data_IF_282646708181
#
_entry.id   IF_282646708181
#
_cell.length_a   1.000
_cell.length_b   1.000
_cell.length_c   1.000
_cell.angle_alpha   90.00
_cell.angle_beta   90.00
_cell.angle_gamma   90.00
#
_symmetry.space_group_name_H-M   'P 1'
#
loop_
_entity.id
_entity.type
_entity.pdbx_description
1 polymer ?
#
# COMPACT_ATOMS: atom_id res chain seq x y z
N UNK A 1 -30.18 -22.89 -25.34
CA UNK A 1 -30.65 -23.63 -23.54
C UNK A 1 -28.96 -24.30 -23.05
N UNK A 2 -28.38 -24.28 -22.42
CA UNK A 2 -26.99 -24.71 -22.44
C UNK A 2 -27.56 -25.75 -21.26
N UNK A 3 -26.63 -26.99 -21.68
CA UNK A 3 -26.75 -28.56 -20.98
C UNK A 3 -26.44 -27.85 -19.33
N UNK A 4 -26.82 -29.44 -18.97
CA UNK A 4 -27.09 -29.12 -17.05
C UNK A 4 -25.32 -29.66 -16.69
N UNK A 5 -24.52 -29.62 -17.75
CA UNK A 5 -23.33 -30.06 -17.52
C UNK A 5 -22.09 -29.03 -17.70
N UNK A 6 -22.54 -28.30 -19.13
CA UNK A 6 -22.24 -27.04 -19.03
C UNK A 6 -22.40 -25.97 -17.90
N UNK A 7 -23.40 -26.19 -17.04
CA UNK A 7 -23.48 -25.00 -15.85
C UNK A 7 -22.75 -25.32 -14.54
N UNK A 8 -22.63 -26.84 -14.59
CA UNK A 8 -21.85 -27.70 -13.09
C UNK A 8 -20.08 -26.79 -13.51
N UNK A 9 -19.80 -27.23 -14.97
CA UNK A 9 -18.23 -26.65 -15.14
C UNK A 9 -18.26 -25.34 -14.68
N UNK A 10 -19.53 -24.16 -15.13
CA UNK A 10 -19.17 -22.77 -15.12
C UNK A 10 -19.00 -23.03 -13.78
N UNK A 11 -19.65 -23.18 -12.94
CA UNK A 11 -20.14 -22.86 -11.38
C UNK A 11 -18.84 -23.46 -10.51
N UNK A 12 -17.93 -24.79 -11.09
CA UNK A 12 -16.98 -25.09 -10.73
C UNK A 12 -15.11 -23.86 -10.96
N UNK A 13 -15.33 -23.47 -11.64
CA UNK A 13 -14.57 -22.13 -12.20
C UNK A 13 -14.77 -20.74 -12.02
N UNK A 14 -16.43 -20.67 -11.45
CA UNK A 14 -16.70 -19.21 -10.89
C UNK A 14 -16.28 -19.26 -9.68
N UNK A 15 -16.31 -20.19 -8.56
CA UNK A 15 -16.32 -20.25 -6.90
C UNK A 15 -14.74 -20.27 -6.99
N UNK A 16 -13.59 -20.03 -7.30
CA UNK A 16 -12.42 -19.80 -7.09
C UNK A 16 -12.05 -18.88 -7.63
N UNK A 17 -12.91 -17.40 -8.66
CA UNK A 17 -12.65 -16.50 -9.50
C UNK A 17 -13.06 -15.23 -9.17
N UNK A 18 -14.49 -15.08 -8.77
CA UNK A 18 -15.10 -14.03 -7.83
C UNK A 18 -13.79 -13.63 -6.87
N UNK A 19 -12.85 -14.02 -6.11
CA UNK A 19 -11.95 -14.52 -4.98
C UNK A 19 -11.30 -12.65 -5.26
N UNK A 20 -11.32 -12.21 -6.37
CA UNK A 20 -10.44 -11.49 -6.68
C UNK A 20 -10.43 -9.68 -6.76
N UNK A 21 -11.01 -9.16 -6.64
CA UNK A 21 -11.49 -8.24 -5.79
C UNK A 21 -10.74 -8.15 -4.34
N UNK A 22 -11.44 -9.52 -3.94
CA UNK A 22 -10.33 -9.29 -2.57
C UNK A 22 -9.43 -10.37 -2.60
N UNK A 23 -8.71 -10.23 -3.83
CA UNK A 23 -6.96 -10.79 -3.48
C UNK A 23 -6.44 -9.49 -4.42
N UNK A 24 -6.73 -8.46 -4.77
CA UNK A 24 -6.23 -7.16 -4.45
C UNK A 24 -6.37 -6.48 -3.39
N UNK A 25 -7.33 -7.74 -2.70
CA UNK A 25 -6.95 -6.84 -0.89
C UNK A 25 -6.40 -8.11 -0.03
N UNK A 26 -5.58 -8.97 -1.28
CA UNK A 26 -4.48 -9.69 -0.15
C UNK A 26 -2.97 -9.76 -0.47
N UNK A 27 -2.40 -9.39 -1.23
CA UNK A 27 -1.33 -8.58 -2.04
C UNK A 27 -0.35 -7.31 -1.59
N UNK A 28 -0.77 -6.90 0.11
CA UNK A 28 0.05 -6.02 0.56
C UNK A 28 0.67 -6.52 1.85
N UNK A 29 1.18 -8.06 1.75
CA UNK A 29 2.31 -8.58 2.75
C UNK A 29 2.78 -9.73 1.78
N UNK A 30 3.48 -9.38 1.33
CA UNK A 30 5.13 -10.77 1.44
C UNK A 30 6.06 -10.12 0.59
N UNK A 31 6.36 -9.03 0.57
CA UNK A 31 8.14 -8.71 0.70
C UNK A 31 8.56 -9.08 2.12
N UNK A 32 9.18 -10.40 2.18
CA UNK A 32 9.58 -10.12 3.76
C UNK A 32 10.81 -9.19 4.21
N UNK A 33 10.30 -8.54 5.36
CA UNK A 33 11.24 -7.34 5.64
C UNK A 33 12.15 -8.07 5.84
N UNK A 34 13.52 -7.90 5.04
CA UNK A 34 14.86 -8.34 5.40
C UNK A 34 15.03 -7.34 5.82
N UNK A 35 15.66 -7.85 7.49
CA UNK A 35 16.30 -7.14 8.83
C UNK A 35 17.73 -6.66 7.92
N UNK A 36 17.85 -5.55 7.56
CA UNK A 36 19.29 -4.62 6.97
C UNK A 36 20.25 -5.02 7.92
N UNK A 37 20.77 -5.87 8.33
CA UNK A 37 21.74 -5.81 9.12
C UNK A 37 23.08 -7.46 8.15
N UNK A 38 23.91 -6.12 7.63
CA UNK A 38 25.20 -7.40 7.30
C UNK A 38 25.05 -7.65 5.90
N UNK A 39 26.12 -6.55 5.25
CA UNK A 39 26.44 -6.65 4.03
C UNK A 39 27.15 -8.48 3.77
N UNK A 40 27.57 -8.21 2.91
CA UNK A 40 27.99 -9.71 2.34
C UNK A 40 27.94 -10.79 2.25
N UNK A 41 27.22 -12.01 1.04
CA UNK A 41 27.88 -13.08 0.46
C UNK A 41 27.29 -13.40 -0.22
N UNK A 42 27.69 -12.88 -1.31
CA UNK A 42 27.14 -13.42 -3.02
C UNK A 42 28.57 -14.65 -3.05
N UNK A 43 27.83 -16.30 -3.02
CA UNK A 43 27.99 -17.62 -3.75
C UNK A 43 27.34 -18.50 -3.15
N UNK A 44 27.03 -19.40 -4.06
CA UNK A 44 26.21 -20.75 -4.59
C UNK A 44 25.54 -21.46 -3.35
N UNK A 45 24.23 -21.91 -3.51
CA UNK A 45 23.99 -23.30 -3.72
C UNK A 45 23.06 -23.20 -4.16
N UNK A 46 23.03 -23.59 -5.60
CA UNK A 46 22.29 -24.68 -6.74
C UNK A 46 22.47 -26.28 -5.46
N UNK A 47 21.28 -26.84 -5.12
CA UNK A 47 21.42 -27.99 -4.58
C UNK A 47 19.64 -28.53 -4.27
N UNK A 48 19.69 -28.86 -5.53
CA UNK A 48 18.59 -30.06 -5.66
C UNK A 48 17.54 -30.75 -4.04
N UNK A 49 16.12 -29.77 -4.29
CA UNK A 49 15.33 -30.37 -3.11
C UNK A 49 14.28 -31.07 -4.02
N UNK A 50 15.04 -33.07 -3.53
CA UNK A 50 13.26 -34.01 -4.48
C UNK A 50 12.29 -34.26 -3.51
N UNK A 51 12.02 -33.39 -2.73
CA UNK A 51 10.57 -32.78 -2.10
C UNK A 51 9.54 -32.94 -2.45
N UNK A 52 9.27 -31.68 -3.56
CA UNK A 52 8.19 -31.17 -3.61
C UNK A 52 7.25 -32.27 -4.25
N UNK A 53 6.78 -32.58 -3.37
CA UNK A 53 4.99 -33.28 -3.85
C UNK A 53 4.25 -32.91 -4.95
N UNK A 54 4.26 -33.30 -6.23
CA UNK A 54 2.87 -32.96 -7.09
C UNK A 54 1.79 -33.35 -6.81
N UNK A 55 1.08 -32.00 -5.89
CA UNK A 55 -0.31 -31.80 -5.28
C UNK A 55 -0.42 -30.58 -5.53
N UNK A 56 -0.78 -30.51 -6.95
CA UNK A 56 -1.56 -28.52 -7.03
C UNK A 56 -1.89 -28.70 -9.00
N UNK A 57 -3.05 -29.00 -9.69
CA UNK A 57 -3.28 -28.93 -10.40
C UNK A 57 -3.25 -27.36 -10.93
N UNK A 58 -2.32 -26.59 -11.55
CA UNK A 58 -2.46 -25.19 -11.56
C UNK A 58 -3.70 -24.45 -12.37
N UNK A 59 -4.97 -24.30 -12.25
CA UNK A 59 -5.66 -23.77 -12.69
C UNK A 59 -4.81 -22.25 -12.83
N UNK A 60 -4.79 -21.88 -14.42
CA UNK A 60 -4.19 -20.61 -14.62
C UNK A 60 -4.91 -19.91 -14.28
N UNK A 61 -4.20 -18.72 -13.35
CA UNK A 61 -4.52 -17.63 -12.82
C UNK A 61 -4.69 -16.90 -13.46
N UNK A 62 -6.49 -16.47 -13.39
CA UNK A 62 -6.94 -15.62 -14.52
C UNK A 62 -5.97 -13.65 -14.41
N UNK A 63 -6.49 -13.32 -15.59
CA UNK A 63 -5.80 -12.12 -15.44
C UNK A 63 -6.63 -10.79 -14.32
N UNK A 64 -5.84 -10.13 -14.41
CA UNK A 64 -6.76 -9.09 -13.59
C UNK A 64 -8.07 -8.44 -14.39
N UNK A 65 -7.79 -8.33 -15.39
CA UNK A 65 -9.33 -7.75 -16.38
C UNK A 65 -9.94 -8.63 -16.25
N UNK A 66 -10.02 -9.92 -16.80
CA UNK A 66 -10.58 -10.78 -16.87
C UNK A 66 -11.39 -11.32 -15.64
N UNK A 67 -10.83 -11.11 -14.15
CA UNK A 67 -11.15 -11.68 -13.24
C UNK A 67 -12.42 -9.89 -12.89
N UNK A 68 -12.39 -8.92 -13.21
CA UNK A 68 -13.01 -7.76 -12.75
C UNK A 68 -13.91 -8.11 -14.14
N UNK A 69 -14.07 -8.32 -15.38
CA UNK A 69 -15.04 -8.57 -16.47
C UNK A 69 -16.04 -9.83 -15.36
N UNK A 70 -15.58 -10.74 -15.29
CA UNK A 70 -16.37 -12.10 -15.34
C UNK A 70 -17.42 -11.73 -13.74
N UNK A 71 -16.63 -10.82 -12.53
CA UNK A 71 -17.56 -10.29 -11.51
C UNK A 71 -19.05 -9.36 -11.98
N UNK A 72 -18.39 -8.49 -12.82
CA UNK A 72 -19.64 -7.04 -13.30
C UNK A 72 -20.43 -8.50 -14.15
N UNK A 73 -19.91 -9.43 -14.58
CA UNK A 73 -21.11 -10.61 -15.46
C UNK A 73 -21.88 -11.02 -14.45
N UNK A 74 -21.23 -11.13 -13.03
CA UNK A 74 -21.91 -12.11 -12.35
C UNK A 74 -23.19 -11.44 -11.58
N UNK A 75 -22.81 -9.90 -11.14
CA UNK A 75 -23.59 -8.85 -10.77
C UNK A 75 -24.27 -8.79 -11.70
N UNK A 76 -23.86 -8.58 -12.88
CA UNK A 76 -25.40 -8.14 -13.99
C UNK A 76 -26.26 -9.00 -13.90
N UNK A 77 -26.21 -10.14 -13.88
CA UNK A 77 -26.88 -11.59 -14.28
C UNK A 77 -27.60 -12.10 -12.84
N UNK A 78 -27.36 -11.76 -11.18
CA UNK A 78 -27.51 -12.08 -10.12
C UNK A 78 -28.15 -10.78 -9.36
N UNK A 79 -27.61 -9.38 -9.55
CA UNK A 79 -28.07 -8.14 -9.43
C UNK A 79 -28.21 -7.19 -9.92
N UNK A 80 -28.91 -6.79 -11.28
CA UNK A 80 -28.44 -6.06 -11.91
C UNK A 80 -28.80 -4.16 -11.59
N UNK A 81 -29.56 -4.34 -10.55
CA UNK A 81 -29.42 -2.64 -10.30
C UNK A 81 -28.85 -2.07 -9.62
N UNK A 82 -27.54 -2.84 -8.57
CA UNK A 82 -26.44 -2.38 -8.18
C UNK A 82 -25.41 -1.99 -9.56
N UNK A 83 -25.32 -3.11 -10.21
CA UNK A 83 -24.19 -2.66 -11.39
C UNK A 83 -23.82 -1.46 -11.48
N UNK A 84 -24.39 -0.51 -11.56
CA UNK A 84 -24.24 0.90 -12.06
C UNK A 84 -22.99 1.34 -10.50
N UNK A 85 -24.04 1.38 -9.22
CA UNK A 85 -23.18 1.82 -7.94
C UNK A 85 -21.48 1.09 -8.37
N UNK A 86 -21.66 -0.56 -8.21
CA UNK A 86 -20.26 -0.95 -8.41
C UNK A 86 -19.70 -0.70 -9.22
N UNK A 87 -19.72 -0.29 -10.06
CA UNK A 87 -18.98 0.19 -10.92
C UNK A 87 -18.02 1.65 -10.95
N UNK A 88 -19.45 2.44 -10.37
CA UNK A 88 -18.65 3.48 -9.79
C UNK A 88 -17.90 3.56 -8.58
N UNK A 89 -18.15 2.87 -7.43
CA UNK A 89 -17.01 2.55 -6.70
C UNK A 89 -15.42 2.14 -6.65
N UNK A 90 -16.11 0.73 -7.76
CA UNK A 90 -14.61 0.63 -8.17
C UNK A 90 -14.00 1.76 -9.06
N UNK A 91 -14.31 2.44 -9.74
CA UNK A 91 -13.60 3.45 -10.39
C UNK A 91 -13.23 4.52 -9.64
N UNK A 92 -14.02 4.92 -8.47
CA UNK A 92 -13.79 5.85 -7.49
C UNK A 92 -12.25 5.27 -6.38
N UNK A 93 -12.43 3.57 -6.22
CA UNK A 93 -11.89 3.00 -5.54
C UNK A 93 -10.05 2.95 -6.11
N UNK A 94 -10.23 2.81 -7.78
CA UNK A 94 -9.20 3.01 -8.90
C UNK A 94 -8.48 4.59 -8.47
N UNK A 95 -9.11 5.78 -8.60
CA UNK A 95 -8.84 7.10 -9.16
C UNK A 95 -7.89 7.25 -7.62
N UNK A 96 -8.36 6.67 -6.23
CA UNK A 96 -7.92 6.83 -5.67
C UNK A 96 -6.28 5.99 -4.98
N UNK A 97 -6.29 4.90 -5.15
CA UNK A 97 -5.19 4.56 -5.49
C UNK A 97 -4.21 4.76 -6.50
N UNK A 98 -4.61 5.35 -7.52
CA UNK A 98 -3.61 5.86 -8.66
C UNK A 98 -3.25 7.15 -8.06
N UNK A 99 -4.15 8.35 -7.15
CA UNK A 99 -3.35 9.34 -6.66
C UNK A 99 -2.30 8.94 -5.02
N UNK A 100 -2.87 8.04 -4.07
CA UNK A 100 -1.89 7.78 -3.51
C UNK A 100 -0.06 7.35 -4.13
N UNK A 101 -0.38 6.40 -5.31
CA UNK A 101 0.75 5.91 -6.22
C UNK A 101 1.64 7.48 -6.28
N UNK A 102 0.81 8.37 -7.06
CA UNK A 102 1.92 9.61 -7.35
C UNK A 102 2.16 9.98 -6.31
N UNK A 103 1.52 10.23 -5.37
CA UNK A 103 1.81 10.98 -4.17
C UNK A 103 2.97 10.43 -3.11
N UNK A 104 3.23 9.04 -3.16
CA UNK A 104 3.97 7.85 -2.69
C UNK A 104 5.34 8.41 -3.62
N UNK A 105 5.47 8.65 -4.79
CA UNK A 105 6.64 8.70 -5.89
C UNK A 105 7.35 10.23 -5.75
N UNK A 106 6.06 10.92 -5.39
CA UNK A 106 6.41 12.41 -5.38
C UNK A 106 7.30 12.69 -3.81
N UNK A 107 6.45 11.90 -2.69
CA UNK A 107 7.04 11.98 -1.33
C UNK A 107 8.27 11.16 -1.49
N UNK A 108 8.97 10.35 -2.26
CA UNK A 108 10.23 9.74 -2.33
C UNK A 108 11.63 10.49 -3.32
N UNK A 109 11.02 11.07 -4.29
CA UNK A 109 11.50 11.98 -5.18
C UNK A 109 11.84 12.88 -4.24
N UNK A 110 11.17 13.92 -3.29
CA UNK A 110 11.00 14.99 -2.47
C UNK A 110 12.50 14.36 -1.37
N UNK A 111 12.05 13.48 -0.09
CA UNK A 111 12.85 12.84 0.59
C UNK A 111 14.40 12.42 0.02
N UNK A 112 14.83 12.47 -1.25
CA UNK A 112 15.69 11.98 -2.12
C UNK A 112 16.65 13.45 -2.50
N UNK A 113 15.76 14.47 -2.88
CA UNK A 113 16.46 15.70 -3.06
C UNK A 113 16.53 16.54 -2.25
N UNK A 114 16.04 16.32 -0.93
CA UNK A 114 16.24 17.22 0.30
C UNK A 114 17.38 16.89 1.05
N UNK A 115 17.54 14.93 1.06
CA UNK A 115 18.81 14.42 1.69
C UNK A 115 19.92 14.98 0.62
N UNK A 116 19.91 14.88 -0.87
CA UNK A 116 21.07 15.60 -1.70
C UNK A 116 21.55 16.54 -1.00
N UNK A 117 20.32 18.37 -1.05
CA UNK A 117 20.87 19.25 -0.51
C UNK A 117 21.34 19.40 0.95
N UNK A 118 20.50 18.80 1.72
CA UNK A 118 21.48 18.89 3.17
C UNK A 118 23.02 17.72 3.22
N UNK A 119 22.95 17.29 2.41
CA UNK A 119 24.14 16.65 2.04
C UNK A 119 25.36 17.99 1.56
N UNK A 120 24.64 18.46 0.61
CA UNK A 120 25.47 19.58 0.31
C UNK A 120 26.03 20.81 0.87
N UNK A 121 24.78 21.00 1.51
CA UNK A 121 25.01 22.57 2.68
C UNK A 121 26.02 21.74 3.53
N UNK A 122 26.20 20.59 4.21
CA UNK A 122 27.11 20.45 5.27
C UNK A 122 28.32 20.21 4.45
N UNK A 123 29.08 19.92 3.09
CA UNK A 123 30.06 19.85 2.27
C UNK A 123 30.27 21.49 2.88
N UNK A 124 29.02 22.12 2.29
CA UNK A 124 29.71 23.76 1.67
C UNK A 124 30.58 24.60 3.12
N UNK A 125 29.40 24.05 3.97
CA UNK A 125 29.74 24.72 5.35
C UNK A 125 30.91 24.12 6.51
N UNK A 126 31.47 23.08 5.78
CA UNK A 126 32.55 22.25 5.92
C UNK A 126 34.19 23.40 5.04
N UNK A 127 33.68 23.61 3.91
CA UNK A 127 34.88 23.71 3.11
C UNK A 127 34.68 25.52 3.32
N UNK A 128 34.02 25.86 3.46
CA UNK A 128 33.88 27.48 3.70
C UNK A 128 34.61 27.53 5.79
N UNK A 129 34.49 26.86 6.61
CA UNK A 129 34.77 27.18 7.40
C UNK A 129 36.74 26.44 7.56
N UNK A 130 36.87 25.55 6.42
CA UNK A 130 38.51 25.16 6.48
C UNK A 130 39.07 26.52 5.47
N UNK A 131 38.14 27.03 4.48
CA UNK A 131 38.91 28.11 3.93
C UNK A 131 39.32 29.60 5.05
N UNK A 132 38.09 29.60 5.76
CA UNK A 132 38.03 30.72 7.02
C UNK A 132 39.82 30.51 7.95
N UNK A 133 39.83 29.46 7.90
CA UNK A 133 40.99 28.84 8.69
C UNK A 133 41.87 28.56 7.95
N UNK A 134 42.75 28.92 6.93
CA UNK A 134 43.48 28.52 5.89
C UNK A 134 43.75 30.43 5.93
N UNK A 135 42.98 31.05 5.49
CA UNK A 135 43.31 32.41 5.58
C UNK A 135 43.41 33.18 6.88
N UNK A 136 43.02 32.91 8.13
CA UNK A 136 43.54 33.43 9.07
C UNK A 136 42.66 34.04 9.34
N UNK A 137 41.43 33.68 9.24
CA UNK A 137 39.45 34.70 9.21
C UNK A 137 39.25 33.91 11.05
N UNK A 138 39.67 32.84 11.35
CA UNK A 138 38.85 32.27 12.39
C UNK A 138 40.13 31.15 12.95
N UNK A 139 40.11 31.18 14.16
CA UNK A 139 41.24 30.18 15.01
C UNK A 139 40.47 28.86 14.70
N UNK A 140 41.06 27.60 14.61
CA UNK A 140 40.78 26.57 15.08
C UNK A 140 39.51 26.27 16.27
N UNK A 141 39.77 27.18 17.16
CA UNK A 141 39.00 27.07 18.77
C UNK A 141 37.57 27.37 18.02
N UNK A 142 37.97 28.78 17.42
CA UNK A 142 36.53 29.39 16.81
C UNK A 142 36.21 28.43 16.15
N UNK A 143 36.45 27.93 14.98
CA UNK A 143 35.88 26.61 14.15
C UNK A 143 35.52 25.57 14.37
N UNK A 144 35.72 25.03 15.74
CA UNK A 144 35.23 23.63 16.42
C UNK A 144 34.17 24.45 16.95
N UNK A 145 33.86 25.39 17.90
CA UNK A 145 32.78 26.28 18.76
C UNK A 145 31.46 26.56 17.32
N UNK A 146 31.52 26.94 16.10
CA UNK A 146 30.80 27.28 14.65
C UNK A 146 30.26 25.67 14.67
N UNK A 147 31.32 24.79 14.26
CA UNK A 147 30.77 23.55 13.81
C UNK A 147 30.09 22.58 14.80
N UNK A 148 30.26 22.81 16.25
CA UNK A 148 29.51 22.21 16.98
C UNK A 148 27.73 23.27 17.48
N UNK A 149 28.11 24.76 17.06
CA UNK A 149 26.78 25.45 16.99
C UNK A 149 25.70 24.48 15.61
N UNK A 150 26.60 24.32 14.57
CA UNK A 150 25.85 23.58 13.46
C UNK A 150 25.31 22.37 13.75
N UNK A 151 26.05 21.80 14.51
CA UNK A 151 25.81 19.97 14.80
C UNK A 151 24.55 20.02 16.01
N UNK A 152 24.25 21.40 17.00
CA UNK A 152 23.43 21.11 17.91
C UNK A 152 22.24 21.75 16.57
N UNK A 153 22.08 23.04 15.79
CA UNK A 153 20.99 23.17 14.93
C UNK A 153 20.56 21.84 14.16
N UNK A 154 21.74 20.88 13.56
CA UNK A 154 20.65 19.82 13.38
C UNK A 154 19.89 18.93 14.12
N UNK A 155 21.01 19.00 15.12
CA UNK A 155 20.38 17.49 16.39
C UNK A 155 18.83 18.64 16.33
N UNK A 156 18.04 19.73 16.56
CA UNK A 156 16.90 20.65 16.87
C UNK A 156 16.17 19.84 15.74
N UNK A 157 16.33 20.55 14.62
CA UNK A 157 15.80 19.58 13.47
C UNK A 157 15.09 18.28 13.40
N UNK A 158 16.36 17.50 13.77
CA UNK A 158 16.16 16.12 13.76
C UNK A 158 14.77 16.20 15.30
N UNK A 159 14.95 16.58 15.87
CA UNK A 159 14.33 16.51 17.13
C UNK A 159 12.80 16.66 16.51
N UNK A 160 12.25 17.49 16.26
CA UNK A 160 11.26 18.11 15.16
C UNK A 160 10.70 17.44 14.40
N UNK A 161 11.93 16.43 13.47
CA UNK A 161 11.00 15.68 12.42
C UNK A 161 10.57 14.79 13.11
N UNK A 162 11.64 14.08 14.20
CA UNK A 162 11.30 13.37 14.90
C UNK A 162 9.74 12.94 15.47
N UNK A 163 9.42 14.07 16.43
CA UNK A 163 8.15 14.53 17.22
C UNK A 163 7.04 14.62 15.92
N UNK A 164 7.03 15.33 14.55
CA UNK A 164 6.70 14.91 13.48
C UNK A 164 6.12 13.91 13.11
N UNK A 165 7.15 12.86 12.89
CA UNK A 165 6.76 11.75 12.32
C UNK A 165 6.11 10.88 13.26
N UNK A 166 5.71 10.89 14.42
CA UNK A 166 5.34 9.98 15.42
C UNK A 166 3.79 10.62 15.77
N UNK A 167 3.53 11.69 15.58
CA UNK A 167 2.31 12.15 15.61
C UNK A 167 1.19 11.53 14.06
N UNK A 168 2.11 11.83 12.86
CA UNK A 168 1.23 10.64 11.48
C UNK A 168 1.14 9.48 11.83
N UNK A 169 2.67 9.20 12.74
CA UNK A 169 2.47 7.72 12.69
C UNK A 169 1.37 6.68 13.95
N UNK A 170 0.92 7.44 14.69
CA UNK A 170 -0.44 6.97 15.53
C UNK A 170 -1.81 7.22 14.86
N UNK A 171 -1.65 8.27 13.84
CA UNK A 171 -2.70 8.50 12.91
C UNK A 171 -2.77 7.33 11.78
N UNK A 172 -1.83 6.70 11.46
CA UNK A 172 -1.70 6.22 10.41
C UNK A 172 -1.71 4.62 10.88
N UNK A 173 -1.47 4.52 12.46
CA UNK A 173 -1.83 3.28 12.74
C UNK A 173 -3.54 2.38 13.19
N UNK A 174 -3.99 3.89 13.61
CA UNK A 174 -5.60 3.70 13.30
C UNK A 174 -6.07 3.51 12.39
N UNK A 175 -6.18 4.05 11.52
CA UNK A 175 -5.99 4.17 9.92
C UNK A 175 -5.83 2.39 9.50
N UNK A 176 -4.63 1.93 10.25
CA UNK A 176 -4.59 0.53 10.16
C UNK A 176 -5.25 -0.75 10.75
N UNK A 177 -5.75 -0.63 11.99
CA UNK A 177 -6.07 -1.29 12.68
C UNK A 177 -7.70 -1.20 12.21
N UNK A 178 -8.17 -0.11 11.90
CA UNK A 178 -9.39 -0.22 11.27
C UNK A 178 -9.54 -1.11 9.88
N UNK A 179 -8.59 -0.73 9.16
CA UNK A 179 -9.00 -1.20 7.72
C UNK A 179 -8.87 -3.08 7.93
N UNK A 180 -7.85 -3.76 8.96
CA UNK A 180 -7.59 -5.14 9.59
C UNK A 180 -9.18 -5.57 9.92
N UNK A 181 -9.98 -4.62 11.19
CA UNK A 181 -11.49 -5.08 11.22
C UNK A 181 -12.35 -5.28 10.00
N UNK A 182 -12.37 -4.34 9.09
CA UNK A 182 -13.29 -4.21 8.04
C UNK A 182 -12.63 -5.31 7.02
N UNK A 183 -11.22 -5.48 6.79
CA UNK A 183 -10.47 -6.83 6.15
C UNK A 183 -11.00 -8.38 6.95
N UNK A 184 -11.23 -8.54 8.26
CA UNK A 184 -12.30 -9.64 8.64
C UNK A 184 -13.67 -9.73 8.34
N UNK A 185 -14.19 -8.58 8.39
CA UNK A 185 -16.08 -8.57 8.20
C UNK A 185 -15.88 -8.88 7.03
N UNK A 186 -15.23 -8.61 5.83
CA UNK A 186 -15.38 -9.00 4.25
C UNK A 186 -14.70 -10.22 4.10
N UNK A 187 -14.18 -10.36 4.60
CA UNK A 187 -14.07 -12.13 5.05
C UNK A 187 -14.93 -13.43 4.92
N UNK A 188 -15.70 -12.90 6.34
CA UNK A 188 -16.63 -13.65 6.26
C UNK A 188 -17.70 -13.38 5.24
N UNK A 189 -18.24 -12.38 4.89
CA UNK A 189 -19.36 -11.80 3.91
C UNK A 189 -18.76 -12.72 2.78
N UNK A 190 -17.64 -13.06 2.43
CA UNK A 190 -17.01 -13.53 0.81
C UNK A 190 -17.39 -14.79 1.38
N UNK A 191 -17.09 -15.30 2.23
CA UNK A 191 -16.98 -16.97 2.64
C UNK A 191 -18.79 -17.02 2.09
N UNK A 192 -19.89 -16.18 2.67
CA UNK A 192 -21.34 -16.57 2.73
C UNK A 192 -21.60 -16.19 0.76
N UNK A 193 -21.03 -15.33 0.73
CA UNK A 193 -21.12 -14.71 -0.85
C UNK A 193 -20.65 -16.23 -1.76
N UNK A 194 -19.91 -16.75 -1.70
CA UNK A 194 -19.09 -18.01 -2.35
C UNK A 194 -20.54 -19.18 -2.27
N UNK A 195 -21.01 -19.04 -0.83
CA UNK A 195 -22.38 -20.23 -1.07
C UNK A 195 -23.65 -19.61 -2.06
N UNK A 196 -23.81 -18.53 -1.50
CA UNK A 196 -24.67 -17.79 -2.42
C UNK A 196 -24.97 -18.05 -3.95
N UNK A 197 -23.90 -18.21 -4.36
CA UNK A 197 -23.58 -18.07 -6.13
C UNK A 197 -23.26 -19.62 -6.04
N UNK A 198 -22.47 -20.63 -5.06
CA UNK A 198 -22.77 -21.85 -5.90
C UNK A 198 -24.33 -22.64 -5.94
N UNK A 199 -24.95 -21.83 -4.96
CA UNK A 199 -26.14 -22.35 -4.57
C UNK A 199 -27.53 -21.55 -5.89
N UNK A 200 -26.94 -20.70 -6.31
CA UNK A 200 -27.61 -19.53 -7.84
C UNK A 200 -28.82 -19.35 -6.67
N UNK A 201 -28.74 -18.56 -5.56
CA UNK A 201 -29.73 -18.07 -4.92
C UNK A 201 -28.92 -16.39 -4.81
N UNK A 202 -30.14 -16.03 -6.23
CA UNK A 202 -30.26 -14.62 -6.19
C UNK A 202 -30.49 -13.60 -5.12
N UNK A 203 -31.60 -14.16 -4.13
CA UNK A 203 -31.54 -13.61 -2.89
C UNK A 203 -31.15 -13.50 -2.03
N UNK A 204 -30.20 -14.29 -1.42
CA UNK A 204 -29.29 -14.64 -0.84
C UNK A 204 -28.35 -13.33 -1.12
N UNK A 205 -27.84 -13.87 -2.62
CA UNK A 205 -26.47 -12.71 -2.92
C UNK A 205 -27.05 -11.77 -2.75
N UNK A 206 -27.99 -10.80 -2.80
CA UNK A 206 -28.78 -9.84 -3.02
C UNK A 206 -28.46 -9.09 -1.81
N UNK A 207 -28.64 -9.87 -0.58
CA UNK A 207 -28.59 -9.42 1.06
C UNK A 207 -27.78 -9.33 1.33
N UNK A 208 -26.47 -10.44 0.95
CA UNK A 208 -25.08 -10.36 1.18
C UNK A 208 -24.12 -8.62 0.42
N UNK A 209 -24.83 -8.69 -0.51
CA UNK A 209 -23.92 -7.78 -1.77
C UNK A 209 -24.48 -6.00 -0.60
N UNK A 210 -26.01 -6.36 -0.27
CA UNK A 210 -26.34 -4.93 0.34
C UNK A 210 -25.74 -4.97 1.21
N UNK A 211 -24.90 -6.18 2.21
CA UNK A 211 -24.02 -5.56 3.47
C UNK A 211 -22.39 -5.56 2.73
N UNK A 212 -22.12 -5.78 1.53
CA UNK A 212 -20.78 -5.48 1.33
C UNK A 212 -20.58 -4.09 0.97
N UNK A 213 -21.65 -3.63 0.34
CA UNK A 213 -21.51 -1.89 -0.28
C UNK A 213 -20.94 -1.13 0.61
N UNK A 214 -21.37 -0.44 1.96
CA UNK A 214 -21.09 0.03 3.10
C UNK A 214 -19.28 -0.13 3.38
N UNK A 215 -19.24 -1.65 3.32
CA UNK A 215 -17.72 -2.09 3.80
C UNK A 215 -16.92 -1.64 2.86
N UNK A 216 -17.42 -1.27 1.33
CA UNK A 216 -15.94 -1.15 0.57
C UNK A 216 -16.13 0.50 0.20
N UNK A 217 -17.51 1.18 0.80
CA UNK A 217 -17.25 2.63 0.66
C UNK A 217 -16.37 2.92 1.90
N UNK A 218 -16.94 2.18 3.03
CA UNK A 218 -15.75 2.57 4.19
C UNK A 218 -14.61 1.86 4.04
N UNK A 219 -13.74 1.16 3.09
CA UNK A 219 -12.87 0.53 2.53
C UNK A 219 -12.06 2.12 1.90
N UNK A 220 -13.12 2.77 0.45
CA UNK A 220 -12.86 3.91 -0.01
C UNK A 220 -12.18 5.21 1.00
N UNK A 221 -13.25 5.13 1.76
CA UNK A 221 -13.17 6.19 2.94
C UNK A 221 -11.89 5.85 3.81
N UNK A 222 -11.21 4.97 3.78
CA UNK A 222 -10.13 4.86 4.73
C UNK A 222 -9.13 5.47 3.78
N UNK A 223 -8.84 4.57 2.59
CA UNK A 223 -7.85 5.30 1.41
C UNK A 223 -7.55 6.40 1.13
N UNK A 224 -9.05 7.36 1.03
CA UNK A 224 -9.02 9.22 1.23
C UNK A 224 -8.54 9.10 2.22
N UNK A 225 -8.67 8.94 3.90
CA UNK A 225 -8.28 8.85 4.79
C UNK A 225 -6.54 8.98 4.87
N UNK A 226 -6.27 7.69 4.40
CA UNK A 226 -4.43 8.10 4.27
C UNK A 226 -4.30 9.19 2.88
N UNK A 227 -4.96 9.04 1.96
CA UNK A 227 -4.27 9.98 0.93
C UNK A 227 -4.36 11.58 1.90
N UNK A 228 -5.06 12.01 2.23
CA UNK A 228 -5.16 13.61 3.25
C UNK A 228 -4.48 13.25 4.14
N UNK A 229 -4.32 12.13 5.04
CA UNK A 229 -3.36 12.55 5.91
C UNK A 229 -2.23 12.60 5.35
N UNK A 230 -1.25 11.55 4.20
CA UNK A 230 -0.13 11.42 3.63
C UNK A 230 0.12 13.34 3.07
N UNK A 231 -1.08 13.76 2.41
CA UNK A 231 -1.16 15.19 1.83
C UNK A 231 -0.33 16.36 2.85
N UNK A 232 -1.26 15.92 3.94
CA UNK A 232 -0.66 16.78 5.36
C UNK A 232 0.39 16.42 5.64
N UNK A 233 1.01 15.31 5.83
CA UNK A 233 2.14 15.40 6.18
C UNK A 233 3.23 15.91 5.55
N UNK A 234 2.94 15.46 4.08
CA UNK A 234 4.12 16.37 3.03
C UNK A 234 4.20 17.52 2.59
N UNK A 235 3.18 18.31 2.73
CA UNK A 235 3.04 19.51 3.10
C UNK A 235 3.67 20.13 4.20
N UNK A 236 3.40 19.63 5.61
CA UNK A 236 4.19 19.87 6.66
C UNK A 236 5.75 19.77 6.85
N UNK A 237 6.16 18.35 6.09
CA UNK A 237 7.36 18.42 5.29
C UNK A 237 8.60 18.95 4.82
N UNK A 238 7.61 19.65 3.90
CA UNK A 238 7.83 20.97 2.84
C UNK A 238 8.04 22.59 4.00
N UNK A 239 7.69 22.37 4.68
CA UNK A 239 7.46 23.88 5.54
C UNK A 239 8.72 23.27 6.77
N UNK A 240 9.25 22.26 6.85
CA UNK A 240 10.19 21.94 7.63
C UNK A 240 11.46 22.06 7.10
N UNK A 241 11.66 22.45 5.86
CA UNK A 241 12.61 22.32 5.10
C UNK A 241 13.08 23.42 3.91
#
# INVERSE_FOLDING_TARGET
>A
MLNKFSKVLLIGSLSLMIATPFTSFADDNEVPTQDRTNIEQHSQREMVNPFRNPKGGQNPKLSREDREAKRLETISNLYPEILDDVTALDNEHKAIHEDLKAQNEEMKTYRKDTLASKKDERKTFIADLREKIKNGEITNEEAATEFDSYIAKIKEERETLNSFKEEYKTQFNSLKEQSKLNRENRKALREELNVTIKNNDSEGFKVIFDKMIPLFEEHINLDNQRYELKAKMFEELKNLF
#
